data_IF_068922720977
#
_entry.id   IF_068922720977
#
_cell.length_a   1.000
_cell.length_b   1.000
_cell.length_c   1.000
_cell.angle_alpha   90.00
_cell.angle_beta   90.00
_cell.angle_gamma   90.00
#
_symmetry.space_group_name_H-M   'P 1'
#
loop_
_entity.id
_entity.type
_entity.pdbx_description
1 polymer ?
#
# COMPACT_ATOMS: atom_id res chain seq x y z
N UNK A 1 -2.87 48.11 6.22
CA UNK A 1 -3.63 49.22 5.17
C UNK A 1 -2.43 50.20 5.20
N UNK A 2 -1.95 49.60 3.81
CA UNK A 2 -0.86 50.33 2.52
C UNK A 2 -1.51 51.35 2.14
N UNK A 3 -0.84 52.89 2.50
CA UNK A 3 -0.91 53.65 1.85
C UNK A 3 -0.85 53.89 0.23
N UNK A 4 -2.17 54.22 -0.71
CA UNK A 4 -2.07 54.73 -1.91
C UNK A 4 -1.18 54.16 -3.17
N UNK A 5 -1.04 53.50 -3.19
CA UNK A 5 -0.19 53.38 -4.73
C UNK A 5 1.31 51.87 -3.86
N UNK A 6 1.54 51.26 -3.18
CA UNK A 6 2.38 50.41 -2.57
C UNK A 6 1.56 48.76 -3.06
N UNK A 7 2.49 48.44 -4.00
CA UNK A 7 1.60 46.92 -3.63
C UNK A 7 2.54 46.02 -3.31
N UNK A 8 1.89 44.84 -2.65
CA UNK A 8 2.56 43.92 -2.07
C UNK A 8 3.22 42.91 -3.02
N UNK A 9 4.47 43.16 -3.26
CA UNK A 9 5.15 42.25 -4.35
C UNK A 9 4.96 40.89 -4.19
N UNK A 10 5.35 40.50 -2.10
CA UNK A 10 5.14 39.03 -2.01
C UNK A 10 5.32 39.33 -0.43
N UNK A 11 4.91 38.28 0.07
CA UNK A 11 4.76 37.66 1.17
C UNK A 11 5.43 36.60 1.81
N UNK A 12 6.53 36.69 2.40
CA UNK A 12 7.25 35.38 2.85
C UNK A 12 6.17 34.87 3.89
N UNK A 13 5.52 33.61 4.09
CA UNK A 13 4.89 32.67 4.88
C UNK A 13 6.09 31.83 5.38
N UNK A 14 5.95 32.20 7.07
CA UNK A 14 7.10 31.45 7.51
C UNK A 14 6.63 31.53 9.04
N UNK A 15 6.94 30.06 9.48
CA UNK A 15 6.62 30.24 10.95
C UNK A 15 7.15 31.17 11.59
N UNK A 16 8.07 32.49 11.62
CA UNK A 16 8.50 33.26 12.12
C UNK A 16 7.60 34.49 12.32
N UNK A 17 6.98 34.55 11.25
CA UNK A 17 5.42 34.97 10.83
C UNK A 17 4.84 34.46 11.50
N UNK A 18 4.41 33.84 11.90
CA UNK A 18 3.16 33.11 12.41
C UNK A 18 1.99 31.72 11.86
N UNK A 19 2.78 31.42 10.52
CA UNK A 19 2.10 30.37 9.79
C UNK A 19 2.37 28.98 9.88
N UNK A 20 1.96 27.95 10.23
CA UNK A 20 2.01 26.57 10.92
C UNK A 20 1.79 25.68 9.81
N UNK A 21 2.51 24.68 9.32
CA UNK A 21 2.42 23.75 8.53
C UNK A 21 1.48 23.01 8.32
N UNK A 22 0.80 22.75 7.44
CA UNK A 22 -0.96 21.76 7.10
C UNK A 22 -2.27 22.59 8.03
N UNK A 23 -2.32 24.10 8.72
CA UNK A 23 -3.29 24.71 8.67
C UNK A 23 -3.04 25.71 7.29
N UNK A 24 -4.96 25.62 7.48
CA UNK A 24 -5.78 26.51 6.53
C UNK A 24 -5.66 28.11 7.10
N UNK A 25 -5.41 28.87 6.34
CA UNK A 25 -5.01 30.71 6.46
C UNK A 25 -5.69 31.48 5.01
N UNK A 26 -6.67 32.17 5.96
CA UNK A 26 -7.95 33.09 4.90
C UNK A 26 -7.13 34.11 5.12
N UNK A 27 -7.12 34.77 4.00
CA UNK A 27 -6.93 36.30 3.79
C UNK A 27 -8.58 36.66 2.75
N UNK A 28 -8.75 38.18 3.50
CA UNK A 28 -9.96 38.39 2.60
C UNK A 28 -9.15 39.76 2.14
N UNK A 29 -9.25 40.45 0.53
CA UNK A 29 -8.82 41.37 0.10
C UNK A 29 -10.05 41.74 -0.65
N UNK A 30 -10.45 43.57 -0.36
CA UNK A 30 -11.48 44.05 -1.23
C UNK A 30 -10.18 44.71 -2.30
N UNK A 31 -10.37 44.97 -3.68
CA UNK A 31 -9.87 44.92 -4.54
C UNK A 31 -11.20 46.03 -4.95
N UNK A 32 -11.26 47.45 -4.62
CA UNK A 32 -12.62 48.10 -5.54
C UNK A 32 -11.18 49.20 -6.64
N UNK A 33 -12.44 48.69 -8.31
CA UNK A 33 -11.78 49.75 -8.80
C UNK A 33 -12.37 51.56 -9.19
N UNK A 34 -13.47 51.73 -8.31
CA UNK A 34 -14.18 52.90 -7.83
C UNK A 34 -15.24 52.88 -8.34
N UNK A 35 -16.01 51.60 -9.39
CA UNK A 35 -17.45 51.46 -9.90
C UNK A 35 -17.92 50.31 -8.92
N UNK A 36 -17.05 49.08 -9.03
CA UNK A 36 -17.48 47.81 -8.28
C UNK A 36 -15.99 47.43 -7.35
N UNK A 37 -16.99 46.61 -6.09
CA UNK A 37 -16.08 45.86 -5.16
C UNK A 37 -16.53 44.66 -5.15
N UNK A 38 -14.77 44.09 -5.68
CA UNK A 38 -14.97 42.79 -5.57
C UNK A 38 -14.28 42.34 -4.20
N UNK A 39 -14.93 40.84 -3.29
CA UNK A 39 -14.43 40.37 -2.15
C UNK A 39 -13.55 39.19 -2.83
N UNK A 40 -12.00 39.08 -2.53
CA UNK A 40 -11.35 37.89 -3.22
C UNK A 40 -10.98 37.48 -1.74
N UNK A 41 -11.46 36.08 -1.93
CA UNK A 41 -10.99 34.87 -0.76
C UNK A 41 -9.84 34.58 -0.96
N UNK A 42 -9.12 34.08 -0.49
CA UNK A 42 -7.63 33.36 -1.02
C UNK A 42 -7.56 32.06 0.05
N UNK A 43 -7.09 31.44 -0.45
CA UNK A 43 -6.95 29.89 0.54
C UNK A 43 -5.69 29.27 0.13
N UNK A 44 -4.94 29.17 1.38
CA UNK A 44 -3.41 28.68 0.86
C UNK A 44 -2.78 27.65 1.63
N UNK A 45 -2.58 26.61 1.77
CA UNK A 45 -2.02 25.65 2.48
C UNK A 45 -0.61 25.95 2.35
N UNK A 46 0.39 25.85 3.86
CA UNK A 46 1.50 25.59 3.22
C UNK A 46 1.97 24.00 2.67
N UNK A 47 2.00 23.88 1.46
CA UNK A 47 2.00 22.50 0.69
C UNK A 47 3.72 22.91 0.80
N UNK A 48 4.42 21.40 1.59
CA UNK A 48 5.59 20.73 1.19
C UNK A 48 6.58 20.21 2.83
N UNK A 49 5.67 19.21 3.18
CA UNK A 49 6.47 18.53 3.77
C UNK A 49 6.92 16.83 3.21
N UNK A 50 7.50 16.68 3.83
CA UNK A 50 7.77 14.99 3.05
C UNK A 50 6.95 13.79 3.77
N UNK A 51 6.29 13.13 2.65
CA UNK A 51 5.52 11.77 3.47
C UNK A 51 6.04 10.65 3.26
N UNK A 52 6.32 9.49 4.65
CA UNK A 52 6.83 8.24 4.87
C UNK A 52 5.61 7.78 4.40
N UNK A 53 5.96 6.76 3.44
CA UNK A 53 5.35 5.33 3.23
C UNK A 53 5.61 4.52 3.72
N UNK A 54 4.83 3.86 4.39
CA UNK A 54 5.14 2.37 5.36
C UNK A 54 4.49 1.10 4.85
N UNK A 55 5.49 0.38 4.15
CA UNK A 55 4.70 -1.05 3.81
C UNK A 55 5.14 -2.22 4.71
N UNK A 56 4.10 -2.61 5.64
CA UNK A 56 4.63 -3.59 6.39
C UNK A 56 4.32 -4.94 5.61
N UNK A 57 4.95 -6.05 6.05
CA UNK A 57 5.07 -7.80 5.59
C UNK A 57 4.84 -8.57 6.70
N UNK A 58 3.78 -9.20 6.78
CA UNK A 58 4.13 -10.61 8.15
C UNK A 58 4.77 -11.24 7.42
N UNK A 59 5.96 -11.81 8.25
CA UNK A 59 7.31 -12.41 8.58
C UNK A 59 7.20 -13.28 9.35
N UNK A 60 6.12 -13.64 9.89
CA UNK A 60 5.86 -14.56 11.38
C UNK A 60 6.65 -15.73 11.16
N UNK A 61 7.42 -17.13 11.45
CA UNK A 61 7.18 -18.22 11.45
C UNK A 61 6.18 -18.57 12.33
N UNK A 62 5.48 -19.93 11.85
CA UNK A 62 4.31 -20.83 12.48
C UNK A 62 4.62 -21.39 13.79
N UNK A 63 5.76 -21.62 14.23
CA UNK A 63 6.25 -22.11 15.51
C UNK A 63 7.36 -21.18 15.86
N UNK A 64 7.47 -21.46 17.62
CA UNK A 64 8.78 -20.87 17.90
C UNK A 64 8.80 -21.67 18.96
N UNK A 65 10.42 -22.03 19.71
CA UNK A 65 10.85 -22.67 20.47
C UNK A 65 10.41 -21.56 21.98
N UNK A 66 9.99 -22.00 22.99
CA UNK A 66 10.53 -21.78 24.93
C UNK A 66 11.76 -21.08 24.27
N UNK A 67 11.94 -19.61 24.99
CA UNK A 67 13.31 -19.57 24.88
C UNK A 67 14.30 -19.18 23.61
N UNK A 68 13.42 -19.19 22.95
CA UNK A 68 14.17 -18.75 21.51
C UNK A 68 14.50 -17.27 21.37
N UNK A 69 15.37 -17.30 20.88
CA UNK A 69 15.74 -14.99 20.82
C UNK A 69 15.91 -15.21 19.23
N UNK A 70 15.82 -13.50 19.08
CA UNK A 70 15.86 -13.42 17.76
C UNK A 70 14.93 -14.25 17.08
N UNK A 71 13.52 -14.06 17.01
CA UNK A 71 12.75 -14.56 16.19
C UNK A 71 11.75 -13.46 15.32
N UNK A 72 12.27 -13.50 14.26
CA UNK A 72 11.92 -12.45 13.31
C UNK A 72 10.58 -12.24 13.44
N UNK A 73 9.14 -11.58 13.41
CA UNK A 73 7.92 -11.27 13.00
C UNK A 73 7.26 -10.77 11.81
N UNK A 74 8.09 -9.06 12.18
CA UNK A 74 7.52 -8.04 10.80
C UNK A 74 8.68 -7.44 10.19
N UNK A 75 8.79 -7.37 9.22
CA UNK A 75 9.45 -6.43 8.25
C UNK A 75 8.70 -5.09 7.79
N UNK A 76 9.44 -4.19 8.14
CA UNK A 76 8.88 -2.64 7.69
C UNK A 76 9.82 -2.29 6.32
N UNK A 77 9.46 -2.09 5.28
CA UNK A 77 9.51 -1.08 4.08
C UNK A 77 9.32 -0.10 4.31
N UNK A 78 10.33 1.57 4.58
CA UNK A 78 9.79 2.26 4.63
C UNK A 78 10.49 3.66 3.63
N UNK A 79 9.87 4.45 3.01
CA UNK A 79 10.50 5.18 1.74
C UNK A 79 9.55 6.29 2.05
N UNK A 80 10.38 7.52 1.83
CA UNK A 80 9.36 8.69 1.58
C UNK A 80 9.64 9.90 0.05
N UNK A 81 8.63 10.36 0.21
CA UNK A 81 8.48 11.46 -1.25
C UNK A 81 9.68 12.54 -1.32
N UNK A 82 9.68 13.19 -2.26
CA UNK A 82 10.72 13.97 -2.47
C UNK A 82 10.03 15.44 -2.52
N UNK A 83 8.90 16.07 -1.83
CA UNK A 83 8.48 17.03 -1.88
C UNK A 83 8.87 17.95 -1.01
N UNK A 84 10.15 18.26 -0.60
CA UNK A 84 10.67 18.99 0.54
C UNK A 84 12.03 18.66 0.21
N UNK A 85 13.00 18.18 1.36
CA UNK A 85 14.37 17.97 1.46
C UNK A 85 14.67 16.37 0.90
N UNK A 86 13.40 15.51 0.69
CA UNK A 86 13.61 14.24 0.48
C UNK A 86 13.98 13.26 1.19
N UNK A 87 13.65 13.99 3.10
CA UNK A 87 13.92 13.13 4.19
C UNK A 87 12.87 13.20 5.02
N UNK A 88 12.40 12.57 5.76
CA UNK A 88 11.70 12.00 6.87
C UNK A 88 12.60 11.27 8.28
N UNK A 89 12.30 11.95 8.75
CA UNK A 89 13.00 11.10 10.33
C UNK A 89 12.06 10.21 10.98
N UNK A 90 12.38 9.33 11.34
CA UNK A 90 11.37 8.12 12.40
C UNK A 90 11.81 7.88 13.72
N UNK A 91 11.19 8.80 14.89
CA UNK A 91 11.79 9.05 15.71
C UNK A 91 10.94 7.64 16.67
N UNK A 92 10.05 7.04 16.35
CA UNK A 92 9.71 5.69 16.86
C UNK A 92 8.41 5.15 16.61
N UNK A 93 8.17 3.89 16.74
CA UNK A 93 7.30 2.81 16.16
C UNK A 93 7.00 2.63 17.71
N UNK A 94 5.24 2.31 17.37
CA UNK A 94 4.80 1.58 18.66
C UNK A 94 3.61 0.40 18.30
N UNK A 95 4.32 -0.92 18.86
CA UNK A 95 3.49 -2.23 18.38
C UNK A 95 2.94 -2.72 19.27
N UNK A 96 1.52 -2.92 19.08
CA UNK A 96 0.79 -3.85 19.62
C UNK A 96 0.65 -5.09 19.66
N UNK A 97 1.09 -6.01 21.51
CA UNK A 97 1.35 -6.61 21.44
C UNK A 97 -0.12 -7.83 21.23
N UNK A 98 -0.50 -8.23 20.59
CA UNK A 98 -1.93 -8.91 20.59
C UNK A 98 -2.03 -10.54 20.22
N UNK A 99 -0.56 -11.33 21.12
CA UNK A 99 -0.49 -12.67 21.54
C UNK A 99 -1.32 -12.72 22.98
N UNK A 100 -1.43 -14.39 23.68
CA UNK A 100 -1.93 -14.78 24.42
C UNK A 100 -1.34 -14.31 26.11
N UNK A 101 -0.64 -14.56 26.43
CA UNK A 101 0.51 -13.54 27.34
C UNK A 101 1.41 -13.21 27.00
N UNK A 102 1.50 -11.52 27.64
CA UNK A 102 2.66 -10.73 27.14
C UNK A 102 4.21 -11.37 28.29
N UNK A 103 3.80 -12.09 29.81
CA UNK A 103 4.34 -12.83 30.37
C UNK A 103 5.67 -13.76 29.71
N UNK A 104 5.12 -14.19 28.26
CA UNK A 104 5.57 -15.23 27.40
C UNK A 104 7.00 -14.68 26.33
N UNK A 105 7.14 -13.38 26.54
CA UNK A 105 7.84 -12.29 25.90
C UNK A 105 8.61 -11.93 26.90
N UNK A 106 10.16 -12.19 26.49
CA UNK A 106 11.57 -12.20 27.20
C UNK A 106 11.58 -10.50 27.68
N UNK A 107 12.17 -9.77 29.15
CA UNK A 107 12.40 -8.57 29.35
C UNK A 107 13.10 -7.96 28.30
N UNK A 108 12.86 -6.80 27.72
CA UNK A 108 13.54 -6.09 26.41
C UNK A 108 13.47 -6.89 25.42
N UNK A 109 12.52 -8.11 24.98
CA UNK A 109 12.21 -9.17 23.95
C UNK A 109 11.39 -8.46 23.13
N UNK A 110 11.68 -7.43 22.89
CA UNK A 110 11.16 -6.53 21.35
C UNK A 110 11.81 -5.68 20.61
N UNK A 111 12.56 -6.15 19.68
CA UNK A 111 13.46 -5.55 19.06
C UNK A 111 13.20 -4.89 17.44
N UNK A 112 13.33 -3.83 16.96
CA UNK A 112 14.02 -3.34 15.93
C UNK A 112 15.50 -3.29 15.47
N UNK A 113 15.32 -4.23 13.95
CA UNK A 113 16.75 -4.44 13.37
C UNK A 113 16.88 -3.58 12.17
N UNK A 114 17.68 -2.83 11.63
CA UNK A 114 17.76 -2.33 10.37
C UNK A 114 18.51 -3.18 9.59
N UNK A 115 18.30 -3.72 8.86
CA UNK A 115 18.82 -4.15 7.29
C UNK A 115 20.04 -3.49 6.46
N UNK A 116 20.88 -4.02 6.80
CA UNK A 116 22.53 -2.98 6.76
C UNK A 116 22.93 -4.03 4.92
N UNK A 117 22.81 -5.18 5.10
CA UNK A 117 23.30 -5.61 4.15
C UNK A 117 22.39 -5.56 2.66
N UNK A 118 21.20 -4.67 2.82
CA UNK A 118 20.38 -4.72 2.30
C UNK A 118 19.46 -5.25 1.23
N UNK A 119 19.55 -6.95 1.86
CA UNK A 119 19.10 -8.18 1.46
C UNK A 119 17.89 -8.84 1.69
N UNK A 120 17.10 -7.97 2.53
CA UNK A 120 15.19 -8.02 2.91
C UNK A 120 15.50 -9.48 3.72
N UNK A 121 16.70 -10.10 4.07
CA UNK A 121 16.41 -11.23 5.63
C UNK A 121 17.24 -10.92 6.22
N UNK A 122 16.12 -11.20 7.68
CA UNK A 122 16.96 -10.79 9.03
C UNK A 122 18.27 -11.20 9.86
N UNK A 123 19.26 -11.10 10.17
CA UNK A 123 20.56 -11.80 10.06
C UNK A 123 21.12 -11.14 11.40
N UNK A 124 20.94 -11.71 12.72
CA UNK A 124 20.84 -11.02 14.05
C UNK A 124 22.83 -10.96 14.53
N UNK A 125 23.46 -11.30 13.11
CA UNK A 125 25.33 -11.06 13.37
C UNK A 125 25.84 -9.68 12.41
N UNK A 126 24.35 -9.18 11.49
CA UNK A 126 24.45 -8.57 10.33
C UNK A 126 24.04 -7.35 10.50
N UNK A 127 22.69 -7.58 10.81
CA UNK A 127 21.49 -6.38 11.29
C UNK A 127 21.95 -6.03 12.28
N UNK A 128 21.57 -4.12 12.18
CA UNK A 128 21.41 -3.53 13.75
C UNK A 128 20.67 -3.27 14.26
N UNK A 129 20.84 -3.45 15.69
CA UNK A 129 19.89 -3.35 16.37
C UNK A 129 19.33 -1.59 16.90
N UNK A 130 18.10 -1.14 16.28
CA UNK A 130 18.08 0.06 15.90
C UNK A 130 17.08 0.34 17.52
N UNK A 131 16.32 -0.44 17.85
CA UNK A 131 15.67 0.08 18.47
C UNK A 131 15.00 -1.03 19.95
N UNK A 132 14.88 -1.05 20.83
CA UNK A 132 14.50 -1.81 22.40
C UNK A 132 13.05 -1.69 22.83
N UNK A 133 12.43 -2.44 23.20
CA UNK A 133 11.43 -2.47 23.81
C UNK A 133 11.24 -3.80 24.81
N UNK A 134 10.06 -3.23 25.96
CA UNK A 134 9.27 -3.99 26.69
C UNK A 134 7.61 -4.00 26.66
N UNK A 135 7.52 -5.48 27.20
CA UNK A 135 5.79 -5.37 27.21
C UNK A 135 6.33 -5.00 28.92
N UNK A 136 5.31 -3.98 29.33
CA UNK A 136 5.21 -3.26 30.91
C UNK A 136 3.56 -4.15 31.30
N UNK A 137 2.90 -3.08 31.75
CA UNK A 137 1.52 -3.34 32.36
C UNK A 137 0.50 -3.08 31.24
N UNK A 138 0.62 -2.48 29.65
CA UNK A 138 0.05 -2.78 28.84
C UNK A 138 0.65 -3.59 27.64
N UNK A 139 -0.47 -3.37 26.67
CA UNK A 139 -0.24 -4.71 25.46
C UNK A 139 0.75 -3.63 23.96
N UNK A 140 0.87 -1.87 24.67
CA UNK A 140 1.62 -1.56 23.61
C UNK A 140 3.23 -1.41 23.89
N UNK A 141 4.08 -1.77 23.08
CA UNK A 141 5.60 -1.05 23.15
C UNK A 141 6.13 -0.04 22.31
N UNK A 142 6.56 0.90 23.03
CA UNK A 142 6.94 1.79 22.63
C UNK A 142 8.63 1.51 21.87
N UNK A 143 9.25 1.83 20.73
CA UNK A 143 10.53 1.44 20.45
C UNK A 143 10.68 2.98 19.71
N UNK A 144 11.55 3.79 20.66
CA UNK A 144 12.09 5.07 20.40
C UNK A 144 13.41 4.59 19.58
N UNK A 145 13.68 5.73 18.01
CA UNK A 145 14.47 5.75 17.06
C UNK A 145 15.32 6.73 17.12
N UNK A 146 16.77 6.98 17.62
CA UNK A 146 17.71 7.79 17.72
C UNK A 146 18.40 8.88 16.08
N UNK A 147 18.57 7.52 15.05
CA UNK A 147 19.03 8.10 14.26
C UNK A 147 18.69 7.91 12.89
N UNK A 148 17.17 7.40 12.96
CA UNK A 148 16.52 6.87 11.48
C UNK A 148 16.10 7.56 10.94
N UNK A 149 16.82 7.85 9.41
CA UNK A 149 16.50 8.49 8.42
C UNK A 149 16.45 8.03 7.25
N UNK A 150 14.79 8.08 6.32
CA UNK A 150 14.48 7.77 5.51
C UNK A 150 14.52 8.72 4.36
N UNK A 151 15.58 8.41 3.17
CA UNK A 151 15.86 9.44 2.43
C UNK A 151 15.11 8.96 1.00
N UNK A 152 14.33 9.45 0.21
CA UNK A 152 13.59 9.90 -1.15
C UNK A 152 14.37 8.90 -2.01
N UNK A 153 15.52 8.82 -2.17
CA UNK A 153 16.34 7.64 -2.81
C UNK A 153 16.87 6.59 -2.59
N UNK A 154 16.20 6.31 -0.99
CA UNK A 154 16.37 4.56 -0.71
C UNK A 154 15.68 4.80 0.26
N UNK A 155 15.16 3.10 -0.01
CA UNK A 155 14.37 2.34 0.76
C UNK A 155 15.22 2.41 2.29
N UNK A 156 14.53 2.01 3.73
CA UNK A 156 14.58 1.47 5.37
C UNK A 156 13.94 0.17 5.15
N UNK A 157 14.82 -0.55 5.52
CA UNK A 157 14.16 -1.87 5.79
C UNK A 157 14.57 -2.45 7.40
N UNK A 158 13.54 -2.42 7.80
CA UNK A 158 13.20 -2.42 9.71
C UNK A 158 12.67 -3.90 10.16
N UNK A 159 13.21 -4.81 10.56
CA UNK A 159 12.62 -5.81 11.20
C UNK A 159 11.94 -5.91 12.21
N UNK A 160 11.15 -6.78 13.22
CA UNK A 160 10.61 -6.59 14.64
C UNK A 160 11.29 -7.96 14.86
N UNK A 161 11.39 -8.28 16.10
CA UNK A 161 12.16 -9.44 16.51
C UNK A 161 11.77 -9.36 17.45
N UNK A 162 11.44 -10.66 18.32
CA UNK A 162 11.15 -11.36 19.60
C UNK A 162 11.51 -12.38 20.18
N UNK A 163 12.04 -12.09 21.44
CA UNK A 163 12.93 -12.74 22.13
C UNK A 163 11.67 -13.40 23.07
N UNK A 164 11.32 -14.76 23.53
CA UNK A 164 10.54 -15.98 23.73
C UNK A 164 11.06 -16.26 25.40
N UNK A 165 10.35 -15.91 26.51
CA UNK A 165 11.16 -15.95 27.59
C UNK A 165 11.00 -17.67 27.82
N UNK A 166 12.07 -17.97 28.36
CA UNK A 166 12.72 -18.94 29.12
C UNK A 166 11.47 -20.06 29.32
N UNK A 167 9.99 -19.26 30.36
CA UNK A 167 9.31 -19.55 31.42
C UNK A 167 8.17 -19.41 30.62
N UNK A 168 8.35 -19.28 29.06
CA UNK A 168 6.92 -18.88 28.70
C UNK A 168 6.36 -20.15 28.64
N UNK A 169 4.68 -20.03 28.05
CA UNK A 169 3.60 -21.04 28.65
C UNK A 169 3.44 -21.39 27.15
N UNK A 170 3.77 -22.59 26.80
CA UNK A 170 3.38 -23.62 25.93
C UNK A 170 1.92 -23.59 25.13
N UNK A 171 2.04 -23.38 23.63
CA UNK A 171 0.64 -23.51 22.94
C UNK A 171 -0.42 -22.22 22.67
N UNK A 172 0.52 -21.01 23.70
CA UNK A 172 0.08 -19.76 23.49
C UNK A 172 0.65 -19.31 22.32
N UNK A 173 -0.14 -17.74 21.91
CA UNK A 173 0.16 -17.60 20.60
C UNK A 173 1.12 -16.01 20.63
N UNK A 174 2.15 -15.71 20.72
CA UNK A 174 2.37 -14.46 20.34
C UNK A 174 2.52 -14.05 18.76
N UNK A 175 1.99 -12.97 18.58
CA UNK A 175 1.11 -11.92 17.42
C UNK A 175 1.73 -10.39 18.03
N UNK A 176 1.69 -9.50 16.98
CA UNK A 176 2.23 -8.42 17.04
C UNK A 176 0.90 -7.55 15.77
N UNK A 177 0.96 -6.43 16.27
CA UNK A 177 0.39 -5.29 15.33
C UNK A 177 0.63 -4.08 15.36
N UNK A 178 0.47 -3.59 14.18
CA UNK A 178 0.66 -2.03 13.98
C UNK A 178 -0.62 -1.58 14.02
N UNK A 179 -1.44 -0.88 14.22
CA UNK A 179 -3.08 -0.46 14.37
C UNK A 179 -2.83 0.83 13.28
N UNK A 180 -2.24 1.76 12.89
CA UNK A 180 -2.70 2.61 12.54
C UNK A 180 -1.04 3.33 12.32
N UNK A 181 -1.32 4.25 10.91
CA UNK A 181 -0.16 5.35 10.62
C UNK A 181 0.33 6.27 11.88
N UNK A 182 -0.75 6.38 12.60
CA UNK A 182 -0.33 7.19 13.98
C UNK A 182 0.87 6.74 14.77
N UNK A 183 1.03 5.06 14.74
CA UNK A 183 1.63 4.47 15.49
C UNK A 183 3.38 4.50 15.18
N UNK A 184 3.60 5.09 13.89
CA UNK A 184 4.88 5.77 13.64
C UNK A 184 4.99 7.50 13.70
N UNK A 185 5.88 7.47 14.55
CA UNK A 185 6.30 8.91 14.84
C UNK A 185 7.56 9.09 13.97
N UNK A 186 6.99 10.57 13.19
CA UNK A 186 7.90 10.98 12.30
C UNK A 186 7.98 12.74 13.22
N UNK A 187 9.45 12.90 12.69
CA UNK A 187 9.59 14.27 13.37
C UNK A 187 8.92 15.32 12.59
N UNK A 188 8.35 16.18 13.30
CA UNK A 188 7.73 17.93 12.74
C UNK A 188 9.00 18.46 11.52
N UNK A 189 8.70 19.01 10.28
CA UNK A 189 7.09 19.15 9.91
C UNK A 189 6.45 17.76 9.08
N UNK A 190 7.41 16.64 9.28
CA UNK A 190 6.75 15.73 8.05
C UNK A 190 5.70 14.60 8.96
N UNK A 191 4.85 13.56 7.99
CA UNK A 191 4.02 12.85 8.24
C UNK A 191 4.16 11.66 7.63
N UNK A 192 3.75 10.58 8.15
CA UNK A 192 3.22 9.26 8.01
C UNK A 192 1.73 9.52 7.20
N UNK A 193 1.77 9.61 5.46
CA UNK A 193 0.73 9.17 5.10
C UNK A 193 0.33 8.24 4.95
N UNK A 194 1.29 7.46 3.83
CA UNK A 194 0.59 6.33 3.55
C UNK A 194 0.90 4.74 4.31
N UNK A 195 0.20 4.03 4.59
CA UNK A 195 0.32 2.97 5.90
C UNK A 195 0.23 1.15 5.28
N UNK A 196 0.52 0.64 5.30
CA UNK A 196 -0.22 -0.65 5.06
C UNK A 196 0.70 -1.48 6.14
N UNK A 197 -0.16 -2.09 6.72
CA UNK A 197 -0.02 -2.97 8.05
C UNK A 197 -1.10 -3.96 8.32
N UNK A 198 0.28 -5.40 8.76
CA UNK A 198 -0.50 -6.85 8.68
C UNK A 198 -0.43 -7.15 9.82
N UNK A 199 -1.63 -7.70 10.33
CA UNK A 199 -1.36 -8.46 11.86
C UNK A 199 -0.05 -9.13 11.08
N UNK A 200 0.75 -9.71 12.68
CA UNK A 200 1.59 -10.76 12.68
C UNK A 200 1.24 -11.78 12.83
N UNK A 201 1.23 -13.11 12.39
CA UNK A 201 -0.02 -13.83 12.24
C UNK A 201 0.13 -14.91 13.58
N UNK A 202 -0.43 -15.94 13.77
CA UNK A 202 -0.05 -16.56 15.01
C UNK A 202 0.92 -17.35 15.09
N UNK A 203 1.95 -17.04 15.85
CA UNK A 203 2.76 -17.89 16.20
C UNK A 203 2.52 -18.65 17.57
N UNK A 204 2.98 -20.01 17.43
CA UNK A 204 2.25 -21.03 18.37
C UNK A 204 3.97 -21.18 18.99
N UNK A 205 3.84 -21.26 20.55
CA UNK A 205 5.25 -21.31 21.52
C UNK A 205 5.15 -23.16 21.52
N UNK A 206 6.26 -23.61 21.42
CA UNK A 206 6.50 -24.98 21.64
C UNK A 206 7.49 -25.46 22.38
N UNK A 207 7.31 -26.80 22.99
CA UNK A 207 8.68 -27.26 24.01
C UNK A 207 9.53 -27.66 23.27
N UNK A 208 10.72 -26.47 23.38
CA UNK A 208 11.84 -26.57 22.52
C UNK A 208 12.37 -28.01 22.26
N UNK A 209 12.41 -28.57 20.80
CA UNK A 209 13.49 -29.12 20.48
C UNK A 209 14.70 -28.21 19.27
N UNK A 210 15.61 -29.20 19.07
CA UNK A 210 16.85 -28.60 18.29
C UNK A 210 15.77 -27.45 16.86
N UNK A 211 16.38 -26.14 16.53
CA UNK A 211 15.87 -25.19 16.40
C UNK A 211 15.39 -26.06 14.59
N UNK A 212 14.36 -26.09 13.98
CA UNK A 212 13.93 -26.51 12.81
C UNK A 212 15.06 -25.53 11.71
N UNK A 213 15.44 -25.87 10.99
CA UNK A 213 16.61 -24.69 10.09
C UNK A 213 15.51 -23.30 9.44
N UNK A 214 16.13 -22.87 9.89
CA UNK A 214 15.78 -21.33 9.39
C UNK A 214 15.56 -21.86 7.89
N UNK A 215 13.69 -20.55 7.54
CA UNK A 215 13.35 -20.85 6.06
C UNK A 215 14.65 -20.32 5.33
N UNK A 216 15.22 -20.41 4.65
CA UNK A 216 15.96 -20.50 3.49
C UNK A 216 14.81 -20.19 2.45
N UNK A 217 14.17 -19.23 1.97
CA UNK A 217 13.32 -18.84 0.76
C UNK A 217 15.11 -18.40 -0.33
N UNK A 218 14.82 -19.66 -1.04
CA UNK A 218 15.63 -19.33 -2.38
C UNK A 218 14.75 -20.02 -3.43
N UNK A 219 14.62 -18.54 -4.08
CA UNK A 219 13.94 -18.90 -5.54
C UNK A 219 14.68 -19.54 -6.24
N UNK A 220 14.32 -21.11 -6.36
CA UNK A 220 14.49 -22.18 -7.29
C UNK A 220 13.81 -22.29 -8.21
N UNK A 221 14.35 -21.32 -9.49
CA UNK A 221 13.95 -21.93 -11.08
C UNK A 221 14.31 -23.06 -11.33
N UNK A 222 13.34 -24.75 -11.12
CA UNK A 222 13.92 -25.48 -12.03
C UNK A 222 13.01 -25.83 -12.52
N UNK A 223 13.75 -26.39 -14.26
CA UNK A 223 12.55 -26.66 -15.45
C UNK A 223 12.56 -28.12 -15.78
N UNK A 224 10.86 -27.64 -15.87
CA UNK A 224 9.72 -29.18 -16.52
C UNK A 224 10.64 -30.05 -17.20
N UNK A 225 9.98 -31.51 -16.68
CA UNK A 225 10.22 -32.19 -17.35
C UNK A 225 9.04 -32.51 -18.35
N UNK A 226 8.94 -33.00 -19.40
CA UNK A 226 8.10 -33.61 -20.22
C UNK A 226 7.37 -35.08 -20.38
N UNK A 227 6.00 -34.84 -20.17
CA UNK A 227 5.21 -35.80 -19.86
C UNK A 227 4.53 -36.27 -21.64
N UNK A 228 4.64 -37.68 -21.86
CA UNK A 228 4.23 -38.53 -22.80
C UNK A 228 2.90 -38.37 -23.18
N UNK A 229 1.86 -38.39 -24.04
CA UNK A 229 0.56 -38.54 -24.42
C UNK A 229 0.73 -40.09 -24.46
N UNK A 230 -0.29 -41.16 -24.44
CA UNK A 230 -0.68 -42.09 -25.03
C UNK A 230 -2.62 -42.57 -24.72
N UNK A 231 -2.99 -43.16 -26.08
CA UNK A 231 -4.63 -42.73 -26.79
C UNK A 231 -5.21 -43.60 -26.98
N UNK A 232 -6.88 -44.36 -26.18
CA UNK A 232 -7.90 -44.86 -26.99
C UNK A 232 -7.89 -46.73 -26.46
N UNK A 233 -8.81 -47.13 -26.85
CA UNK A 233 -10.31 -47.01 -27.01
C UNK A 233 -11.41 -48.40 -26.37
N UNK A 234 -12.33 -48.03 -26.23
CA UNK A 234 -14.15 -48.38 -26.93
C UNK A 234 -14.34 -49.79 -25.96
N UNK A 235 -16.00 -50.00 -26.62
CA UNK A 235 -16.95 -50.19 -25.50
C UNK A 235 -17.99 -51.42 -25.20
N UNK A 236 -18.78 -50.81 -24.26
CA UNK A 236 -20.21 -52.09 -24.22
C UNK A 236 -21.14 -51.66 -23.03
N UNK A 237 -22.49 -52.32 -23.56
CA UNK A 237 -23.29 -51.80 -23.25
C UNK A 237 -24.46 -51.70 -22.44
N UNK A 238 -25.25 -50.45 -22.47
CA UNK A 238 -26.66 -50.05 -21.77
C UNK A 238 -27.44 -51.03 -20.77
N UNK A 239 -27.54 -50.04 -19.52
CA UNK A 239 -28.81 -50.32 -18.71
C UNK A 239 -29.32 -48.66 -18.24
N UNK A 240 -30.67 -48.30 -18.46
CA UNK A 240 -31.19 -47.48 -18.48
C UNK A 240 -31.73 -46.88 -17.10
N UNK A 241 -31.10 -47.11 -16.10
CA UNK A 241 -31.92 -46.38 -15.15
C UNK A 241 -32.33 -44.63 -15.32
N UNK A 242 -33.08 -44.22 -14.90
CA UNK A 242 -33.61 -43.01 -14.92
C UNK A 242 -32.87 -42.39 -13.82
N UNK A 243 -31.69 -41.08 -14.24
CA UNK A 243 -30.74 -40.23 -13.19
C UNK A 243 -31.89 -39.24 -12.50
N UNK A 244 -32.10 -39.54 -11.60
CA UNK A 244 -32.18 -38.25 -10.81
C UNK A 244 -31.22 -36.98 -11.49
N UNK A 245 -32.18 -35.66 -11.41
CA UNK A 245 -31.52 -34.81 -11.74
C UNK A 245 -29.86 -34.36 -11.77
N UNK A 246 -29.14 -35.23 -12.82
CA UNK A 246 -27.69 -35.18 -12.61
C UNK A 246 -27.31 -33.96 -12.84
N UNK A 247 -26.74 -32.89 -12.06
CA UNK A 247 -26.17 -31.54 -12.52
C UNK A 247 -25.21 -32.11 -13.34
N UNK A 248 -25.21 -31.16 -14.56
CA UNK A 248 -23.74 -31.78 -15.28
C UNK A 248 -22.24 -31.35 -14.14
N UNK A 249 -21.92 -32.27 -14.76
CA UNK A 249 -20.52 -31.59 -13.62
C UNK A 249 -19.68 -30.28 -13.83
N UNK A 250 -19.76 -29.34 -13.26
CA UNK A 250 -19.41 -28.51 -13.04
C UNK A 250 -17.93 -28.60 -14.11
N UNK A 251 -17.52 -27.92 -15.03
CA UNK A 251 -16.53 -27.62 -15.63
C UNK A 251 -16.28 -25.81 -16.35
N UNK A 252 -17.16 -24.95 -15.48
CA UNK A 252 -16.95 -23.72 -15.48
C UNK A 252 -16.28 -22.97 -14.22
N UNK A 253 -15.19 -22.45 -14.61
CA UNK A 253 -14.30 -21.73 -13.47
C UNK A 253 -15.21 -20.68 -12.74
N UNK A 254 -14.29 -19.98 -12.01
CA UNK A 254 -15.26 -19.29 -10.92
C UNK A 254 -14.91 -17.31 -11.92
N UNK A 255 -15.90 -16.63 -11.55
CA UNK A 255 -15.70 -14.86 -12.75
C UNK A 255 -14.90 -14.43 -11.59
N UNK A 256 -13.56 -13.34 -12.08
CA UNK A 256 -13.14 -12.38 -11.74
C UNK A 256 -13.69 -11.41 -11.96
N UNK A 257 -14.02 -10.85 -11.08
CA UNK A 257 -15.07 -8.84 -11.45
C UNK A 257 -14.24 -8.02 -10.37
N UNK A 258 -14.17 -6.85 -10.43
CA UNK A 258 -14.09 -5.49 -9.59
C UNK A 258 -12.60 -5.92 -9.61
N UNK A 259 -11.84 -5.71 -10.44
CA UNK A 259 -10.70 -5.83 -11.31
C UNK A 259 -9.74 -4.33 -10.98
N UNK A 260 -8.98 -4.34 -9.86
CA UNK A 260 -8.47 -2.67 -9.59
C UNK A 260 -7.18 -2.67 -9.67
N UNK A 261 -6.43 -2.33 -9.75
CA UNK A 261 -5.13 -1.67 -9.46
C UNK A 261 -5.54 -0.62 -8.15
N UNK A 262 -4.86 -0.59 -7.04
CA UNK A 262 -5.11 0.74 -6.00
C UNK A 262 -4.29 1.84 -6.03
N UNK A 263 -4.24 2.52 -7.42
CA UNK A 263 -3.31 3.36 -7.83
C UNK A 263 -4.31 5.03 -7.46
N UNK A 264 -3.67 5.25 -6.14
CA UNK A 264 -4.32 6.78 -5.76
C UNK A 264 -4.58 7.70 -6.49
N UNK A 265 -3.34 7.94 -7.43
CA UNK A 265 -3.10 9.23 -8.44
C UNK A 265 -3.93 8.95 -10.19
N UNK A 266 -4.18 7.55 -10.23
CA UNK A 266 -5.25 7.07 -11.21
C UNK A 266 -4.00 6.72 -12.59
N UNK A 267 -2.39 7.30 -11.91
CA UNK A 267 -1.24 6.69 -12.85
C UNK A 267 -0.10 6.32 -11.87
N UNK A 268 0.97 5.44 -12.59
CA UNK A 268 2.42 4.95 -11.87
C UNK A 268 3.17 6.12 -12.59
N UNK A 269 4.08 6.53 -11.62
CA UNK A 269 5.44 7.48 -12.32
C UNK A 269 6.54 6.29 -12.28
N UNK A 270 7.18 6.51 -13.57
CA UNK A 270 8.36 5.65 -13.54
C UNK A 270 8.91 5.36 -12.71
N UNK A 271 9.37 3.86 -12.74
CA UNK A 271 10.50 3.48 -11.38
C UNK A 271 9.55 3.60 -10.01
N UNK A 272 8.44 3.84 -9.73
CA UNK A 272 7.62 3.27 -8.81
C UNK A 272 7.86 1.88 -9.03
N UNK A 273 8.47 1.16 -7.73
CA UNK A 273 8.41 -0.35 -7.63
C UNK A 273 6.68 -0.60 -6.50
N UNK A 274 6.17 -1.60 -7.49
CA UNK A 274 5.09 -1.87 -6.31
C UNK A 274 3.39 -1.47 -6.54
N UNK A 275 2.64 -2.09 -7.00
CA UNK A 275 1.56 -1.91 -6.99
C UNK A 275 0.38 -3.04 -6.78
N UNK A 276 -0.57 -2.18 -5.80
CA UNK A 276 -1.45 -3.29 -4.78
C UNK A 276 -2.58 -3.83 -5.83
N UNK A 277 -2.71 -4.84 -6.32
CA UNK A 277 -3.97 -5.02 -6.95
C UNK A 277 -4.98 -5.73 -6.24
N UNK A 278 -6.09 -5.75 -6.35
CA UNK A 278 -7.33 -6.49 -6.01
C UNK A 278 -8.59 -7.04 -7.14
N UNK A 279 -9.18 -8.31 -6.79
CA UNK A 279 -10.35 -8.64 -7.28
C UNK A 279 -11.66 -9.04 -6.70
N UNK A 280 -12.28 -9.26 -6.89
CA UNK A 280 -13.82 -10.09 -6.35
C UNK A 280 -13.76 -11.72 -7.52
N UNK A 281 -13.26 -12.69 -6.49
CA UNK A 281 -13.91 -13.95 -7.71
C UNK A 281 -14.73 -14.65 -7.18
N UNK A 282 -15.72 -15.08 -7.97
CA UNK A 282 -17.04 -15.49 -7.38
C UNK A 282 -17.30 -16.26 -8.57
N UNK A 283 -17.38 -17.89 -8.15
CA UNK A 283 -18.56 -19.15 -8.05
C UNK A 283 -19.55 -19.56 -8.12
N UNK A 284 -20.71 -18.50 -7.32
CA UNK A 284 -21.76 -18.87 -7.13
C UNK A 284 -22.73 -18.99 -7.98
N UNK A 285 -22.57 -18.57 -9.65
CA UNK A 285 -23.42 -18.76 -10.43
C UNK A 285 -22.95 -19.77 -11.86
N UNK A 286 -21.40 -20.64 -11.07
CA UNK A 286 -20.70 -20.91 -12.29
C UNK A 286 -20.90 -22.51 -12.28
N UNK A 287 -20.97 -22.58 -10.36
CA UNK A 287 -20.60 -23.93 -10.01
C UNK A 287 -20.84 -24.09 -8.28
N UNK A 288 -20.55 -22.69 -7.85
CA UNK A 288 -21.07 -23.00 -6.06
C UNK A 288 -19.76 -23.83 -5.58
N UNK A 289 -18.71 -23.76 -6.31
CA UNK A 289 -17.66 -24.59 -5.67
C UNK A 289 -16.77 -23.75 -5.31
N UNK A 290 -15.91 -23.64 -3.98
CA UNK A 290 -14.75 -23.25 -3.48
C UNK A 290 -13.59 -22.13 -4.61
N UNK A 291 -13.66 -20.74 -3.84
CA UNK A 291 -12.34 -20.36 -4.89
C UNK A 291 -11.18 -21.23 -4.13
N UNK A 292 -10.47 -21.71 -4.83
CA UNK A 292 -9.21 -22.38 -4.43
C UNK A 292 -7.64 -21.83 -4.62
N UNK A 293 -7.70 -20.96 -5.52
CA UNK A 293 -7.16 -19.90 -6.03
C UNK A 293 -7.23 -18.32 -7.02
N UNK A 294 -6.24 -17.84 -6.90
CA UNK A 294 -6.85 -16.90 -8.12
C UNK A 294 -4.75 -16.30 -8.52
N UNK A 295 -4.61 -15.97 -9.78
CA UNK A 295 -3.28 -15.31 -10.54
C UNK A 295 -3.74 -14.15 -11.11
N UNK A 296 -2.76 -13.26 -11.75
CA UNK A 296 -2.75 -12.55 -12.53
C UNK A 296 -1.23 -12.38 -13.67
N UNK A 297 -1.74 -11.56 -14.62
CA UNK A 297 -0.77 -11.86 -15.85
C UNK A 297 -0.71 -10.22 -16.32
N UNK A 298 0.47 -9.37 -16.79
CA UNK A 298 0.75 -8.66 -16.49
C UNK A 298 0.93 -8.32 -18.89
N UNK A 299 0.58 -7.81 -19.61
CA UNK A 299 0.46 -7.57 -20.89
C UNK A 299 -0.03 -8.49 -21.66
N UNK A 300 0.18 -9.81 -21.26
CA UNK A 300 0.43 -10.87 -22.06
C UNK A 300 -0.04 -12.39 -20.79
N UNK A 301 -0.97 -12.68 -21.45
CA UNK A 301 -1.72 -14.26 -20.43
C UNK A 301 -1.16 -15.20 -21.25
N UNK A 302 -0.35 -15.95 -20.20
CA UNK A 302 0.73 -17.29 -20.17
C UNK A 302 -1.00 -18.37 -20.24
N UNK A 303 -0.15 -19.49 -19.76
CA UNK A 303 -0.86 -20.77 -19.37
C UNK A 303 -1.05 -21.01 -17.87
N UNK A 304 -2.49 -21.35 -18.18
CA UNK A 304 -3.12 -21.10 -16.59
C UNK A 304 -1.97 -21.80 -15.55
N UNK A 305 -1.91 -21.23 -14.35
CA UNK A 305 -1.21 -21.41 -13.06
C UNK A 305 0.56 -20.65 -13.70
N UNK A 306 0.66 -20.38 -14.35
CA UNK A 306 1.87 -19.70 -15.02
C UNK A 306 2.06 -18.13 -14.24
N UNK A 307 0.71 -17.78 -13.59
CA UNK A 307 0.43 -16.35 -13.47
C UNK A 307 1.54 -16.41 -12.47
N UNK A 308 1.17 -14.94 -11.34
CA UNK A 308 1.46 -14.22 -10.67
C UNK A 308 0.35 -14.74 -9.67
N UNK A 309 0.83 -15.54 -8.37
CA UNK A 309 -0.22 -15.93 -7.50
C UNK A 309 -0.91 -14.50 -6.81
N UNK A 310 -2.05 -14.40 -6.52
CA UNK A 310 -3.03 -13.74 -5.58
C UNK A 310 -3.56 -14.69 -4.29
N UNK A 311 -3.48 -14.05 -3.55
CA UNK A 311 -3.94 -14.12 -2.00
C UNK A 311 -5.90 -13.97 -1.46
N UNK A 312 -5.98 -14.43 -0.63
CA UNK A 312 -7.52 -14.44 0.00
C UNK A 312 -7.09 -13.51 0.83
N UNK A 313 -7.80 -12.59 0.88
CA UNK A 313 -8.17 -11.14 1.73
C UNK A 313 -8.53 -11.57 2.76
N UNK A 314 -8.93 -12.84 3.15
CA UNK A 314 -9.23 -13.17 5.09
C UNK A 314 -8.48 -14.16 4.87
N UNK A 315 -6.91 -14.41 4.30
CA UNK A 315 -6.30 -15.26 4.26
C UNK A 315 -6.87 -17.04 4.10
N UNK A 316 -8.04 -17.07 3.62
CA UNK A 316 -8.46 -18.59 3.32
C UNK A 316 -9.44 -18.27 2.56
N UNK A 317 -8.93 -19.49 1.32
CA UNK A 317 -9.99 -19.63 0.28
C UNK A 317 -11.21 -20.77 0.51
N UNK A 318 -11.80 -20.46 1.23
CA UNK A 318 -12.70 -21.42 1.93
C UNK A 318 -14.37 -21.05 1.25
N UNK A 319 -14.69 -20.13 0.62
CA UNK A 319 -15.61 -19.72 -0.08
C UNK A 319 -16.11 -19.54 -1.49
N UNK A 320 -17.14 -20.14 -2.07
CA UNK A 320 -17.09 -19.64 -3.36
C UNK A 320 -17.70 -18.42 -3.84
N UNK A 321 -17.16 -17.30 -2.86
CA UNK A 321 -16.96 -15.52 -3.32
C UNK A 321 -15.80 -15.44 -2.20
N UNK A 322 -14.73 -15.39 -3.02
CA UNK A 322 -13.21 -14.51 -2.86
C UNK A 322 -12.78 -13.20 -3.14
N UNK A 323 -12.44 -12.60 -2.25
CA UNK A 323 -11.52 -11.41 -2.20
C UNK A 323 -10.32 -11.60 -2.11
N UNK A 324 -9.84 -11.26 -3.34
CA UNK A 324 -8.43 -11.77 -3.71
C UNK A 324 -7.31 -10.39 -4.26
N UNK A 325 -6.06 -10.38 -3.31
CA UNK A 325 -5.25 -9.83 -3.13
C UNK A 325 -3.90 -9.57 -4.30
N UNK A 326 -3.06 -8.93 -4.80
CA UNK A 326 -1.44 -9.59 -5.43
C UNK A 326 -1.15 -8.25 -5.21
N UNK A 327 0.30 -7.80 -5.97
CA UNK A 327 1.19 -6.79 -5.83
C UNK A 327 2.07 -6.96 -7.18
N UNK A 328 1.93 -5.97 -8.20
CA UNK A 328 2.49 -5.78 -9.38
C UNK A 328 3.81 -5.53 -9.12
N UNK A 329 4.43 -6.19 -9.63
CA UNK A 329 6.17 -5.24 -9.98
C UNK A 329 6.29 -4.27 -10.98
N UNK A 330 6.22 -2.94 -10.69
CA UNK A 330 6.53 -1.91 -11.78
C UNK A 330 7.50 -1.18 -12.28
N UNK A 331 8.17 -1.86 -11.08
CA UNK A 331 10.01 -0.93 -11.07
C UNK A 331 10.63 -0.79 -12.61
N UNK A 332 10.41 -1.81 -13.41
CA UNK A 332 10.44 -1.84 -14.72
C UNK A 332 9.66 -1.40 -15.85
N UNK A 333 8.55 -1.03 -15.26
CA UNK A 333 7.44 0.05 -16.34
C UNK A 333 8.14 1.59 -16.57
N UNK A 334 7.84 1.43 -18.15
CA UNK A 334 8.22 2.80 -18.66
C UNK A 334 7.04 3.14 -19.18
N UNK A 335 6.87 4.79 -19.18
CA UNK A 335 5.70 5.58 -19.95
C UNK A 335 5.81 5.23 -21.49
N UNK A 336 6.98 5.07 -22.20
CA UNK A 336 6.99 4.43 -23.35
C UNK A 336 6.15 3.11 -23.72
N UNK A 337 6.05 2.41 -23.24
CA UNK A 337 5.27 1.01 -22.69
C UNK A 337 3.56 1.07 -22.47
N UNK A 338 3.73 2.43 -21.83
CA UNK A 338 2.10 2.97 -21.39
C UNK A 338 1.04 2.24 -22.74
N UNK A 339 -0.10 2.42 -22.31
CA UNK A 339 -0.85 1.32 -21.22
C UNK A 339 -0.51 0.12 -20.90
N UNK A 340 -0.39 -0.12 -19.62
CA UNK A 340 0.02 -1.59 -19.38
C UNK A 340 -1.51 -2.23 -18.89
N UNK A 341 -1.66 -3.30 -19.49
CA UNK A 341 -2.70 -4.34 -19.19
C UNK A 341 -2.94 -5.41 -18.12
N UNK A 342 -3.27 -5.45 -16.84
CA UNK A 342 -3.27 -6.49 -16.18
C UNK A 342 -4.48 -7.47 -16.10
N UNK A 343 -4.43 -8.81 -16.43
CA UNK A 343 -5.24 -9.83 -16.40
C UNK A 343 -5.34 -10.24 -14.94
N UNK A 344 -6.84 -10.88 -14.44
CA UNK A 344 -6.88 -12.02 -13.13
C UNK A 344 -8.13 -12.72 -13.56
N UNK A 345 -7.29 -13.67 -13.23
CA UNK A 345 -8.60 -14.70 -12.76
C UNK A 345 -8.72 -15.85 -12.13
N UNK A 346 -9.57 -16.79 -11.75
CA UNK A 346 -9.64 -17.29 -10.59
C UNK A 346 -9.78 -19.26 -10.92
N UNK A 347 -9.57 -19.69 -10.14
CA UNK A 347 -9.58 -21.24 -9.64
C UNK A 347 -10.37 -21.76 -8.75
N UNK A 348 -11.46 -22.86 -9.23
CA UNK A 348 -12.32 -23.55 -8.37
C UNK A 348 -12.21 -24.70 -7.87
N UNK A 349 -12.51 -25.38 -6.69
CA UNK A 349 -11.41 -26.60 -6.03
C UNK A 349 -11.83 -27.79 -6.98
N UNK A 350 -13.11 -27.52 -7.83
CA UNK A 350 -12.90 -28.51 -9.20
C UNK A 350 -11.50 -28.72 -10.15
N UNK A 351 -10.83 -27.07 -9.99
CA UNK A 351 -9.72 -27.35 -10.41
C UNK A 351 -10.02 -26.39 -12.01
N UNK A 352 -11.24 -25.88 -12.31
CA UNK A 352 -11.68 -25.07 -13.28
C UNK A 352 -10.91 -23.61 -13.52
N UNK A 353 -10.82 -23.63 -14.20
CA UNK A 353 -10.05 -21.61 -14.55
C UNK A 353 -11.19 -20.92 -14.66
N UNK A 354 -11.28 -20.03 -14.27
CA UNK A 354 -12.39 -19.23 -15.38
C UNK A 354 -12.01 -18.07 -16.23
N UNK A 355 -12.54 -17.27 -16.72
CA UNK A 355 -12.52 -16.15 -17.65
C UNK A 355 -11.50 -15.58 -17.11
N UNK A 356 -10.91 -14.40 -17.81
CA UNK A 356 -10.06 -13.27 -16.97
C UNK A 356 -10.58 -11.95 -17.68
N UNK A 357 -10.55 -11.26 -15.99
CA UNK A 357 -11.17 -9.80 -16.33
C UNK A 357 -9.37 -9.18 -16.48
N UNK A 358 -10.09 -8.01 -16.74
CA UNK A 358 -8.66 -6.76 -16.84
C UNK A 358 -8.59 -5.30 -16.55
N UNK A 359 -7.51 -4.98 -16.22
CA UNK A 359 -7.46 -3.62 -15.91
C UNK A 359 -6.73 -2.64 -16.55
N UNK A 360 -6.61 -1.11 -16.86
CA UNK A 360 -5.73 -0.78 -17.39
C UNK A 360 -5.05 0.34 -16.78
N UNK A 361 -3.59 0.34 -16.75
CA UNK A 361 -3.01 1.58 -16.14
C UNK A 361 -1.96 1.72 -16.68
N UNK A 362 -1.66 3.36 -16.77
CA UNK A 362 -0.78 4.19 -17.28
C UNK A 362 0.43 4.64 -16.05
N UNK A 363 1.39 4.45 -17.35
CA UNK A 363 2.64 4.83 -16.54
C UNK A 363 3.09 6.26 -17.35
N UNK A 364 3.48 7.15 -16.75
CA UNK A 364 3.88 8.68 -16.80
C UNK A 364 5.39 9.16 -16.57
N UNK A 365 6.21 9.43 -17.40
CA UNK A 365 7.72 9.55 -17.13
C UNK A 365 7.69 10.77 -16.19
N UNK A 366 8.93 10.56 -14.64
CA UNK A 366 9.33 11.65 -13.85
C UNK A 366 9.48 13.38 -14.49
N UNK A 367 8.71 13.72 -14.28
CA UNK A 367 8.29 15.55 -14.16
C UNK A 367 7.80 15.84 -15.54
N UNK A 368 7.09 15.42 -16.07
CA UNK A 368 6.40 15.77 -17.35
C UNK A 368 5.44 16.09 -17.06
N UNK A 369 5.23 17.91 -17.74
CA UNK A 369 4.32 18.62 -16.85
C UNK A 369 3.05 18.51 -17.52
N UNK A 370 2.74 17.86 -18.69
CA UNK A 370 2.05 17.55 -19.88
C UNK A 370 0.41 16.98 -19.60
N UNK A 371 0.80 16.20 -18.17
CA UNK A 371 -0.89 16.03 -17.80
C UNK A 371 -0.99 16.72 -16.34
N UNK A 372 -1.39 18.15 -16.57
CA UNK A 372 -2.23 18.83 -15.89
C UNK A 372 -3.47 18.27 -15.64
N UNK A 373 -4.22 17.97 -14.44
CA UNK A 373 -5.67 17.38 -14.50
C UNK A 373 -6.22 17.66 -15.22
N UNK A 374 -6.73 17.09 -16.55
CA UNK A 374 -7.96 17.32 -17.26
C UNK A 374 -9.32 17.41 -16.21
N UNK A 375 -9.32 18.97 -15.57
CA UNK A 375 -10.24 18.81 -15.21
C UNK A 375 -11.71 18.94 -16.10
N UNK A 376 -12.44 17.89 -15.74
CA UNK A 376 -13.75 18.12 -16.60
C UNK A 376 -14.18 19.53 -16.79
N UNK A 377 -14.16 20.04 -18.06
CA UNK A 377 -14.99 22.03 -18.29
C UNK A 377 -16.27 21.54 -17.84
N UNK A 378 -16.85 21.90 -16.64
CA UNK A 378 -18.42 22.10 -16.30
C UNK A 378 -18.86 22.65 -17.31
N UNK A 379 -19.47 22.02 -17.78
CA UNK A 379 -20.57 22.94 -18.60
C UNK A 379 -21.32 23.95 -18.24
N UNK A 380 -20.93 25.38 -18.78
CA UNK A 380 -21.47 26.56 -18.13
C UNK A 380 -23.46 26.02 -19.31
N UNK A 381 -24.07 26.34 -18.60
CA UNK A 381 -25.77 26.58 -19.27
C UNK A 381 -25.12 28.03 -19.10
N UNK A 382 -25.79 28.71 -20.59
CA UNK A 382 -26.36 30.30 -20.27
C UNK A 382 -27.66 30.31 -20.07
N UNK A 383 -27.86 30.80 -18.74
CA UNK A 383 -28.84 31.28 -18.07
C UNK A 383 -29.20 32.81 -18.50
N UNK A 384 -30.14 32.60 -19.64
CA UNK A 384 -30.90 33.65 -19.50
C UNK A 384 -31.12 34.37 -18.84
N UNK A 385 -30.80 36.24 -19.46
CA UNK A 385 -30.66 37.16 -18.20
C UNK A 385 -31.98 37.78 -16.89
N UNK A 386 -31.02 37.59 -15.80
CA UNK A 386 -31.80 38.67 -15.01
C UNK A 386 -30.80 39.05 -14.14
N UNK A 387 -30.40 40.32 -13.30
CA UNK A 387 -29.44 40.64 -12.53
C UNK A 387 -29.90 39.93 -11.15
N UNK A 388 -28.73 39.00 -11.03
CA UNK A 388 -28.45 38.32 -9.74
C UNK A 388 -26.71 38.16 -9.32
N UNK A 389 -26.42 38.38 -8.07
CA UNK A 389 -25.29 39.03 -7.56
C UNK A 389 -24.48 37.25 -8.05
N UNK A 390 -23.43 37.28 -8.87
CA UNK A 390 -22.46 36.48 -9.42
C UNK A 390 -21.69 35.97 -8.38
N UNK A 391 -21.76 35.47 -7.45
CA UNK A 391 -20.97 34.58 -6.52
C UNK A 391 -19.66 33.40 -7.03
N UNK A 392 -18.97 34.53 -8.28
CA UNK A 392 -17.92 33.53 -8.81
C UNK A 392 -16.83 33.28 -7.08
N UNK A 393 -17.02 32.16 -6.94
CA UNK A 393 -16.12 30.96 -5.92
C UNK A 393 -14.82 30.55 -7.26
N UNK A 394 -13.92 31.66 -7.18
CA UNK A 394 -12.64 31.33 -8.06
C UNK A 394 -11.76 30.71 -6.64
N UNK A 395 -11.70 29.41 -6.78
CA UNK A 395 -11.07 28.88 -5.82
C UNK A 395 -9.95 28.34 -7.12
N UNK A 396 -8.76 29.76 -6.66
CA UNK A 396 -7.38 29.75 -7.00
C UNK A 396 -6.59 28.79 -6.26
N UNK A 397 -6.27 27.36 -6.05
CA UNK A 397 -5.47 26.59 -5.76
C UNK A 397 -3.80 27.27 -6.08
N UNK A 398 -3.08 28.20 -5.10
CA UNK A 398 -2.04 28.77 -5.57
C UNK A 398 -0.94 28.15 -4.64
N UNK A 399 -0.34 26.78 -5.22
CA UNK A 399 1.02 26.18 -4.38
C UNK A 399 2.44 27.45 -4.50
N UNK A 400 2.75 27.64 -3.91
CA UNK A 400 3.74 28.69 -4.14
C UNK A 400 4.87 27.97 -3.27
N UNK A 401 5.98 26.75 -3.92
CA UNK A 401 7.36 26.51 -3.66
C UNK A 401 7.90 27.62 -3.54
N UNK A 402 8.96 27.78 -2.14
CA UNK A 402 9.56 29.26 -2.30
C UNK A 402 10.64 28.31 -3.17
N UNK A 403 11.16 29.21 -4.77
CA UNK A 403 12.41 29.37 -5.43
C UNK A 403 12.27 30.01 -6.70
N UNK A 404 10.95 30.12 -7.37
CA UNK A 404 10.54 31.05 -8.58
C UNK A 404 9.82 31.81 -7.85
N UNK A 405 10.22 33.12 -8.51
CA UNK A 405 9.58 34.28 -8.13
C UNK A 405 8.47 34.67 -9.12
N UNK A 406 6.98 34.20 -9.08
CA UNK A 406 5.97 34.03 -9.32
C UNK A 406 5.94 35.50 -10.25
N UNK A 407 5.95 36.03 -11.14
CA UNK A 407 5.87 36.99 -12.02
C UNK A 407 3.87 36.39 -12.63
N UNK A 408 2.97 37.52 -11.34
CA UNK A 408 1.51 37.23 -12.07
C UNK A 408 1.44 37.54 -13.50
N UNK A 409 1.63 37.31 -14.89
CA UNK A 409 1.17 37.68 -15.77
C UNK A 409 -0.75 38.60 -15.83
N UNK A 410 -0.69 39.63 -15.79
CA UNK A 410 -2.04 40.15 -16.21
C UNK A 410 -2.48 39.58 -17.30
N UNK A 411 -3.34 38.39 -17.67
CA UNK A 411 -4.50 38.32 -18.55
C UNK A 411 -5.70 38.08 -18.61
N UNK A 412 -6.40 38.90 -18.51
CA UNK A 412 -7.37 39.01 -18.25
C UNK A 412 -8.74 40.26 -18.12
N UNK A 413 -8.06 41.14 -19.43
CA UNK A 413 -9.13 42.19 -19.99
C UNK A 413 -8.88 42.18 -21.87
N UNK A 414 -10.03 41.25 -21.78
CA UNK A 414 -10.96 41.46 -23.21
C UNK A 414 -12.01 41.03 -22.77
#
# INVERSE_FOLDING_TARGET
MLDDGEYLSSVDLTTANGFIPGEFYWFDGTLDDGTNSFELTWAFEVCGMDELTVNGMDIHPSTVYRGEENVPMYLFDLSCDNLQNGRVTVTGIRIHFTGDARTDIATEGVNLYRDIDENGIFNADIDILAARGSLGMGTVVTLTLEDLFVDSTHHEILFLVTDITTTANIGNRVSFVLFSKNDVKVLQPDRCAHFISHDTGATIIENGGTPTPEPTFTLTMTPTETVATTTTATPSPTVSVTPADTMEPDNEGPLAIECNALITSGYIIEGQNFQPIESLVSDTDRGGNNVIGAEYFVNTILDNGDGNPMIPVDHAFDSPVERVAGVLVTGDWVAEESPYTVYIHGKDDLQNWGPFCSCIINVIEPGDPTLTPTTTPYYVIPGNGTAGRLLIHVLLFLCMCIGIRSTLYSYLLR
#
